data_IF_613534899578
#
_entry.id   IF_613534899578
#
_cell.length_a   1.000
_cell.length_b   1.000
_cell.length_c   1.000
_cell.angle_alpha   90.00
_cell.angle_beta   90.00
_cell.angle_gamma   90.00
#
_symmetry.space_group_name_H-M   'P 1'
#
loop_
_entity.id
_entity.type
_entity.pdbx_description
1 polymer ?
#
# COMPACT_ATOMS: atom_id res chain seq x y z
N UNK A 1 -55.82 29.16 -16.69
CA UNK A 1 -55.44 28.24 -17.37
C UNK A 1 -54.27 28.02 -18.01
N UNK A 2 -53.37 27.07 -17.47
CA UNK A 2 -51.74 27.09 -17.87
C UNK A 2 -50.78 28.05 -17.85
N UNK A 3 -49.59 27.35 -17.23
CA UNK A 3 -49.20 25.84 -16.64
C UNK A 3 -47.29 26.56 -16.39
N UNK A 4 -47.32 26.55 -14.76
CA UNK A 4 -45.95 26.26 -14.34
C UNK A 4 -45.53 25.24 -14.83
N UNK A 5 -44.37 25.42 -15.32
CA UNK A 5 -43.55 24.20 -15.73
C UNK A 5 -42.17 24.59 -16.91
N UNK A 6 -40.96 25.13 -16.46
CA UNK A 6 -39.92 25.04 -16.96
C UNK A 6 -38.75 25.94 -16.73
N UNK A 7 -37.59 26.25 -15.69
CA UNK A 7 -36.70 26.63 -15.60
C UNK A 7 -35.44 25.65 -14.76
N UNK A 8 -34.87 25.03 -15.74
CA UNK A 8 -34.11 24.07 -14.95
C UNK A 8 -32.30 24.00 -14.99
N UNK A 9 -32.30 25.10 -13.79
CA UNK A 9 -31.25 26.33 -13.42
C UNK A 9 -30.60 26.15 -11.95
N UNK A 10 -31.59 25.40 -11.33
CA UNK A 10 -31.79 25.32 -9.63
C UNK A 10 -31.26 24.22 -9.27
N UNK A 11 -31.10 23.31 -9.54
CA UNK A 11 -30.53 21.64 -9.41
C UNK A 11 -29.46 21.52 -9.05
N UNK A 12 -28.04 22.52 -9.73
CA UNK A 12 -26.55 22.47 -9.69
C UNK A 12 -25.88 22.51 -8.78
N UNK A 13 -26.37 23.21 -7.21
CA UNK A 13 -25.81 23.72 -5.93
C UNK A 13 -25.75 22.36 -5.01
N UNK A 14 -26.45 21.55 -4.83
CA UNK A 14 -25.58 20.91 -4.29
C UNK A 14 -25.31 19.22 -4.55
N UNK A 15 -24.84 19.23 -5.44
CA UNK A 15 -23.79 18.08 -5.92
C UNK A 15 -22.69 18.40 -5.59
N UNK A 16 -22.05 19.35 -5.41
CA UNK A 16 -20.57 19.36 -5.05
C UNK A 16 -19.95 19.56 -3.36
N UNK A 17 -20.98 18.36 -2.67
CA UNK A 17 -20.18 18.36 -1.48
C UNK A 17 -19.78 16.74 -1.67
N UNK A 18 -20.35 15.91 -2.92
CA UNK A 18 -20.55 14.75 -2.84
C UNK A 18 -19.22 13.92 -3.13
N UNK A 19 -18.32 14.38 -3.72
CA UNK A 19 -17.26 13.72 -4.57
C UNK A 19 -15.89 14.11 -4.09
N UNK A 20 -15.28 15.01 -2.68
CA UNK A 20 -14.31 14.89 -1.84
C UNK A 20 -14.17 14.08 -0.62
N UNK A 21 -15.50 13.51 -0.01
CA UNK A 21 -15.51 13.00 0.75
C UNK A 21 -15.80 11.11 0.55
N UNK A 22 -15.37 10.59 -0.25
CA UNK A 22 -15.90 9.52 -0.72
C UNK A 22 -14.68 8.25 -0.34
N UNK A 23 -13.66 8.85 0.29
CA UNK A 23 -12.76 7.27 0.30
C UNK A 23 -11.72 7.60 1.40
N UNK A 24 -12.21 7.77 2.37
CA UNK A 24 -12.49 7.40 4.28
C UNK A 24 -12.48 6.06 3.89
N UNK A 25 -11.72 5.10 3.56
CA UNK A 25 -11.73 4.13 4.23
C UNK A 25 -10.92 4.02 5.61
N UNK A 26 -11.98 4.12 6.31
CA UNK A 26 -11.31 4.67 7.81
C UNK A 26 -10.23 3.16 8.15
N UNK A 27 -8.96 3.54 8.12
CA UNK A 27 -8.15 2.54 8.60
C UNK A 27 -8.51 1.67 9.92
N UNK A 28 -9.37 0.63 10.48
CA UNK A 28 -9.30 0.41 11.91
C UNK A 28 -8.27 0.90 12.68
N UNK A 29 -8.48 1.83 13.95
CA UNK A 29 -7.59 2.67 15.00
C UNK A 29 -8.08 0.89 15.87
N UNK A 30 -6.32 0.27 15.90
CA UNK A 30 -6.47 -0.41 16.95
C UNK A 30 -6.05 0.23 18.28
N UNK A 31 -5.39 0.84 18.35
CA UNK A 31 -5.02 1.38 20.03
C UNK A 31 -3.87 2.07 19.87
N UNK A 32 -3.65 2.92 21.13
CA UNK A 32 -2.49 3.55 21.17
C UNK A 32 -1.13 2.48 21.99
N UNK A 33 0.37 2.49 21.69
CA UNK A 33 1.23 1.20 21.83
C UNK A 33 2.61 2.32 22.49
N UNK A 34 3.14 1.73 22.90
CA UNK A 34 4.34 2.74 24.13
C UNK A 34 5.34 2.07 23.03
N UNK A 35 6.35 3.09 22.83
CA UNK A 35 7.64 2.34 22.08
C UNK A 35 8.65 1.33 22.94
N UNK A 36 8.56 1.81 24.32
CA UNK A 36 9.59 0.93 24.87
C UNK A 36 9.08 -0.42 25.24
N UNK A 37 8.21 -0.43 25.44
CA UNK A 37 7.17 -1.78 25.80
C UNK A 37 6.82 -2.82 24.34
N UNK A 38 7.26 -2.07 23.13
CA UNK A 38 7.30 -2.55 21.81
C UNK A 38 8.71 -3.03 21.70
N UNK A 39 10.04 -2.67 22.40
CA UNK A 39 11.12 -2.46 22.43
C UNK A 39 11.33 -3.84 23.38
N UNK A 40 10.72 -3.83 24.55
CA UNK A 40 10.88 -5.08 25.34
C UNK A 40 10.48 -6.51 24.89
N UNK A 41 8.93 -6.13 24.75
CA UNK A 41 8.49 -7.25 23.97
C UNK A 41 9.18 -8.15 22.34
N UNK A 42 9.80 -6.96 22.02
CA UNK A 42 11.04 -7.21 21.03
C UNK A 42 12.16 -8.40 21.35
N UNK A 43 12.60 -7.91 22.31
CA UNK A 43 14.06 -8.75 22.89
C UNK A 43 13.07 -10.38 23.93
N UNK A 44 12.14 -9.73 24.37
CA UNK A 44 11.40 -11.05 25.20
C UNK A 44 11.01 -12.28 24.13
N UNK A 45 10.87 -11.98 23.03
CA UNK A 45 9.92 -13.47 22.54
C UNK A 45 10.93 -13.73 21.10
N UNK A 46 12.31 -12.48 21.09
CA UNK A 46 13.02 -12.84 20.26
C UNK A 46 12.11 -12.67 19.03
N UNK A 47 11.84 -11.75 19.00
CA UNK A 47 10.42 -11.69 17.41
C UNK A 47 10.30 -9.90 17.29
N UNK A 48 10.70 -9.52 16.03
CA UNK A 48 10.73 -7.92 15.93
C UNK A 48 9.21 -7.75 15.44
N UNK A 49 8.77 -6.69 16.11
CA UNK A 49 7.86 -5.99 15.91
C UNK A 49 7.81 -4.08 15.87
N UNK A 50 7.14 -3.91 14.77
CA UNK A 50 7.22 -2.31 14.57
C UNK A 50 8.91 -1.98 13.84
N UNK A 51 9.82 -3.18 12.57
CA UNK A 51 11.18 -2.48 12.90
C UNK A 51 11.60 -2.20 12.09
N UNK A 52 10.79 -1.76 10.83
CA UNK A 52 10.77 -0.80 9.60
C UNK A 52 9.95 0.71 10.23
N UNK A 53 11.22 1.36 10.14
CA UNK A 53 10.71 2.82 10.41
C UNK A 53 10.80 3.62 9.30
N UNK A 54 10.39 4.56 8.70
CA UNK A 54 10.56 5.18 7.45
C UNK A 54 9.96 6.66 7.96
N UNK A 55 10.80 8.11 7.62
CA UNK A 55 10.11 8.94 8.01
C UNK A 55 9.53 9.86 6.92
N UNK A 56 8.42 10.56 7.56
CA UNK A 56 7.27 10.64 6.25
C UNK A 56 6.81 12.06 6.30
N UNK A 57 8.01 12.68 6.63
CA UNK A 57 7.96 14.29 7.20
C UNK A 57 6.70 14.72 7.36
N UNK A 58 6.20 16.03 6.65
CA UNK A 58 5.15 16.99 6.72
C UNK A 58 3.75 16.22 5.91
N UNK A 59 3.63 15.16 5.28
CA UNK A 59 2.79 14.93 4.73
C UNK A 59 2.47 13.46 5.54
N UNK A 60 2.98 13.53 6.43
CA UNK A 60 2.44 12.27 7.17
C UNK A 60 0.71 12.34 7.41
N UNK A 61 0.46 10.93 7.24
CA UNK A 61 -1.35 10.76 7.53
C UNK A 61 -1.06 9.04 7.33
N UNK A 62 -2.11 8.76 7.87
CA UNK A 62 -2.66 7.20 7.98
C UNK A 62 -2.84 6.66 6.74
N UNK A 63 -3.47 7.13 5.85
CA UNK A 63 -2.99 6.60 4.25
C UNK A 63 -1.21 6.65 3.54
N UNK A 64 -1.10 8.26 4.15
CA UNK A 64 1.01 8.04 3.59
C UNK A 64 1.10 6.56 4.30
N UNK A 65 1.43 6.55 5.71
CA UNK A 65 1.94 5.37 6.14
C UNK A 65 1.15 3.43 6.17
N UNK A 66 0.07 3.74 5.92
CA UNK A 66 -0.45 2.85 5.37
C UNK A 66 0.18 1.87 3.48
N UNK A 67 0.24 3.16 3.05
CA UNK A 67 0.78 3.01 1.43
C UNK A 67 2.21 2.61 1.48
N UNK A 68 2.75 3.04 2.73
CA UNK A 68 4.32 3.02 2.45
C UNK A 68 4.26 1.79 3.52
N UNK A 69 3.46 0.86 4.48
CA UNK A 69 3.92 -0.36 5.06
C UNK A 69 3.05 -1.04 4.35
N UNK A 70 2.75 -1.20 3.42
CA UNK A 70 2.10 -2.22 2.14
C UNK A 70 2.67 -2.69 1.40
N UNK A 71 4.06 -2.45 1.49
CA UNK A 71 4.94 -2.83 0.64
C UNK A 71 5.95 -4.16 1.64
N UNK A 72 5.73 -4.35 2.92
CA UNK A 72 6.03 -5.21 3.59
C UNK A 72 4.91 -6.55 4.73
N UNK A 73 4.31 -6.60 3.45
CA UNK A 73 3.33 -7.70 3.81
C UNK A 73 2.62 -7.67 5.13
N UNK A 74 2.85 -6.98 6.28
CA UNK A 74 2.25 -6.64 7.57
C UNK A 74 0.68 -6.38 7.52
N UNK A 75 0.40 -6.91 8.84
CA UNK A 75 -1.36 -6.54 9.14
C UNK A 75 -1.54 -5.17 9.84
N UNK A 76 -0.52 -4.63 10.66
CA UNK A 76 -0.71 -3.24 11.34
C UNK A 76 0.40 -2.44 11.00
N UNK A 77 0.42 -1.12 10.88
CA UNK A 77 1.16 0.27 10.51
C UNK A 77 0.70 1.27 11.64
N UNK A 78 2.01 1.82 11.96
CA UNK A 78 2.19 2.78 13.39
C UNK A 78 2.25 4.09 13.09
N UNK A 79 1.98 5.18 13.54
CA UNK A 79 2.23 6.60 13.17
C UNK A 79 3.04 6.82 14.63
N UNK A 80 3.83 7.53 14.12
CA UNK A 80 4.82 8.29 15.29
C UNK A 80 5.20 9.25 15.40
N UNK A 81 5.18 10.97 16.60
CA UNK A 81 5.80 11.96 16.56
C UNK A 81 5.48 12.60 15.42
N UNK A 82 4.18 12.47 15.06
CA UNK A 82 3.89 13.47 13.61
C UNK A 82 4.66 12.99 12.21
N UNK A 83 5.62 12.52 12.34
CA UNK A 83 7.01 12.62 10.78
C UNK A 83 6.78 10.99 10.96
N UNK A 84 6.95 10.28 11.59
CA UNK A 84 7.04 8.37 11.47
C UNK A 84 6.24 7.79 11.15
N UNK A 85 6.24 6.88 10.28
CA UNK A 85 5.46 5.89 9.90
C UNK A 85 6.26 4.54 10.21
N UNK A 86 5.56 3.29 11.19
CA UNK A 86 6.77 2.03 11.36
C UNK A 86 5.18 0.99 11.26
N UNK A 87 6.33 -0.02 10.60
CA UNK A 87 5.80 -1.31 9.78
C UNK A 87 5.98 -2.57 10.31
N UNK A 88 4.97 -2.97 10.90
CA UNK A 88 5.20 -4.21 11.75
C UNK A 88 4.23 -4.87 12.37
N UNK A 89 3.84 -5.95 12.27
CA UNK A 89 2.71 -6.61 13.67
C UNK A 89 2.97 -6.55 14.81
N UNK A 90 1.70 -6.79 15.52
CA UNK A 90 2.04 -7.03 17.19
C UNK A 90 1.02 -8.08 16.99
N UNK A 91 1.04 -9.33 17.37
CA UNK A 91 0.44 -10.28 18.00
C UNK A 91 -0.10 -10.45 19.78
N UNK A 92 0.53 -9.71 20.00
CA UNK A 92 0.97 -9.86 21.58
C UNK A 92 -0.61 -8.91 21.93
N UNK A 93 -1.56 -8.95 22.78
CA UNK A 93 -2.14 -8.39 23.92
C UNK A 93 -1.47 -7.19 24.69
N UNK A 94 -1.29 -6.22 24.40
CA UNK A 94 -0.66 -5.08 24.69
C UNK A 94 -1.60 -3.98 26.07
N UNK A 95 -0.95 -4.15 27.19
CA UNK A 95 -2.12 -2.65 28.17
C UNK A 95 -1.44 -1.40 27.34
N UNK A 96 -2.85 -0.90 26.73
CA UNK A 96 -2.53 0.47 25.85
C UNK A 96 -2.13 1.39 26.96
N UNK A 97 -1.29 2.40 26.74
CA UNK A 97 -0.95 3.61 27.02
C UNK A 97 -2.44 4.21 27.35
N UNK A 98 -2.44 5.10 27.73
CA UNK A 98 -4.00 6.23 27.99
C UNK A 98 -3.70 6.96 26.63
N UNK A 99 -4.97 7.23 25.70
CA UNK A 99 -5.32 7.75 24.55
C UNK A 99 -4.42 8.88 24.30
N UNK A 100 -4.34 9.87 25.21
CA UNK A 100 -3.78 11.15 24.71
C UNK A 100 -2.53 10.93 24.63
N UNK A 101 -1.47 10.11 24.91
CA UNK A 101 -0.53 10.15 24.12
C UNK A 101 -0.23 9.04 22.74
N UNK A 102 -1.52 9.43 22.12
CA UNK A 102 -1.48 9.13 20.76
C UNK A 102 -2.71 10.41 19.69
N UNK A 103 -2.89 11.42 20.74
CA UNK A 103 -3.54 12.37 20.07
C UNK A 103 -2.89 13.66 19.09
N UNK A 104 -1.69 12.66 18.97
CA UNK A 104 -1.30 14.13 18.10
C UNK A 104 -1.85 14.30 16.56
N UNK A 105 -2.09 15.19 16.33
CA UNK A 105 -2.91 15.65 14.62
C UNK A 105 -1.51 15.30 13.40
N UNK A 106 -2.01 14.31 12.73
CA UNK A 106 -0.97 14.05 11.93
C UNK A 106 -1.09 15.66 10.91
N UNK A 107 0.05 16.05 10.42
CA UNK A 107 0.27 17.40 9.73
C UNK A 107 -0.16 17.04 8.17
N UNK A 108 0.05 15.73 7.51
CA UNK A 108 -1.10 15.21 6.65
C UNK A 108 -2.51 15.32 6.65
N UNK A 109 -2.77 15.26 7.65
CA UNK A 109 -4.35 15.01 7.87
C UNK A 109 -5.04 15.48 9.21
N UNK A 110 -6.22 16.50 9.82
CA UNK A 110 -6.18 16.70 10.90
C UNK A 110 -7.55 16.16 11.81
N UNK A 111 -7.91 14.99 10.81
CA UNK A 111 -8.84 14.35 11.40
C UNK A 111 -7.75 12.62 11.74
N UNK A 112 -6.33 13.04 11.16
CA UNK A 112 -5.62 11.23 11.33
C UNK A 112 -5.10 11.62 12.69
N UNK A 113 -4.48 10.21 13.18
CA UNK A 113 -3.86 10.75 14.91
C UNK A 113 -2.31 9.82 14.64
N UNK A 114 -1.37 10.55 14.95
CA UNK A 114 -0.09 10.10 14.33
C UNK A 114 0.69 10.10 15.96
N UNK A 115 0.26 9.46 16.85
CA UNK A 115 1.07 8.84 18.41
C UNK A 115 1.32 10.29 19.29
N UNK A 116 2.30 10.12 19.72
CA UNK A 116 3.36 11.40 20.34
C UNK A 116 4.80 10.64 20.09
N UNK A 117 5.71 11.33 20.70
CA UNK A 117 7.73 10.92 21.21
C UNK A 117 7.39 9.58 21.75
N UNK A 118 6.32 8.95 22.46
CA UNK A 118 6.75 7.78 22.84
C UNK A 118 5.79 6.60 22.52
N UNK A 119 4.32 6.72 21.75
CA UNK A 119 3.71 6.17 21.39
C UNK A 119 3.45 6.01 20.02
N UNK A 120 2.72 4.65 19.65
CA UNK A 120 2.42 4.74 18.27
C UNK A 120 0.80 4.86 18.14
N UNK A 121 0.47 5.55 17.13
CA UNK A 121 -1.22 5.00 16.74
C UNK A 121 -1.01 3.91 15.97
N UNK A 122 -1.79 3.41 16.34
CA UNK A 122 -1.55 1.62 15.57
C UNK A 122 -2.62 1.50 14.68
N UNK A 123 -3.14 0.97 13.67
CA UNK A 123 -3.61 0.83 12.52
C UNK A 123 -3.98 -0.78 11.90
N UNK A 124 -5.04 -1.27 11.39
CA UNK A 124 -4.93 -2.41 10.96
C UNK A 124 -4.93 -1.87 9.76
N UNK A 125 -3.92 -2.80 8.60
CA UNK A 125 -3.97 -3.18 7.29
C UNK A 125 -6.22 -3.13 6.75
N UNK A 126 -5.99 -2.70 5.55
CA UNK A 126 -7.31 -3.05 5.03
C UNK A 126 -7.40 -4.49 4.56
N UNK A 127 -8.64 -5.36 5.08
CA UNK A 127 -8.98 -6.59 5.86
C UNK A 127 -9.35 -7.37 3.76
N UNK A 128 -9.76 -6.58 2.95
CA UNK A 128 -10.09 -6.71 1.58
C UNK A 128 -9.08 -6.66 0.15
N UNK A 129 -7.73 -7.16 0.54
CA UNK A 129 -6.45 -7.16 0.12
C UNK A 129 -6.41 -9.05 -0.26
N UNK A 130 -7.02 -9.42 -1.18
CA UNK A 130 -7.10 -10.84 -1.30
C UNK A 130 -5.22 -11.26 -1.46
N UNK A 131 -5.57 -12.30 -0.70
CA UNK A 131 -4.06 -13.13 -0.66
C UNK A 131 -3.54 -12.90 -2.57
N UNK A 132 -2.72 -12.40 -3.06
CA UNK A 132 -1.67 -13.37 -4.17
C UNK A 132 -1.65 -14.53 -4.18
N UNK A 133 -2.35 -15.43 -5.28
CA UNK A 133 -1.99 -17.05 -5.43
C UNK A 133 -0.35 -16.78 -5.81
N UNK A 134 0.18 -17.61 -5.21
CA UNK A 134 1.84 -17.86 -5.39
C UNK A 134 1.95 -19.08 -6.37
N UNK A 135 2.92 -19.04 -7.75
CA UNK A 135 3.23 -18.08 -8.41
C UNK A 135 2.00 -17.27 -8.87
N UNK A 136 2.13 -15.68 -9.31
CA UNK A 136 0.90 -15.12 -9.23
C UNK A 136 0.78 -15.43 -11.26
N UNK A 137 -0.68 -15.33 -11.75
CA UNK A 137 -0.70 -15.58 -13.16
C UNK A 137 -0.30 -14.67 -14.06
N UNK A 138 0.48 -14.69 -14.80
CA UNK A 138 1.08 -13.56 -15.81
C UNK A 138 -0.33 -13.21 -16.61
N UNK A 139 -0.34 -11.56 -16.70
CA UNK A 139 -1.00 -11.41 -18.14
C UNK A 139 0.21 -11.41 -19.55
N UNK A 140 0.88 -11.19 -18.85
CA UNK A 140 1.77 -11.12 -20.33
C UNK A 140 3.14 -10.74 -19.92
N UNK A 141 4.78 -10.99 -21.06
CA UNK A 141 5.76 -10.85 -20.78
C UNK A 141 5.58 -9.84 -21.86
N UNK A 142 6.60 -8.41 -21.88
CA UNK A 142 6.73 -7.17 -22.61
C UNK A 142 7.92 -7.13 -22.94
N UNK A 143 8.72 -6.11 -23.94
CA UNK A 143 9.75 -4.94 -23.95
C UNK A 143 9.46 -4.12 -23.58
N UNK A 144 10.20 -3.59 -22.24
CA UNK A 144 9.93 -2.45 -21.57
C UNK A 144 10.18 -1.36 -22.66
N UNK A 145 9.65 -0.38 -23.48
CA UNK A 145 9.98 0.85 -23.96
C UNK A 145 8.93 2.06 -23.00
N UNK A 146 9.41 2.76 -23.78
CA UNK A 146 9.20 4.50 -22.76
C UNK A 146 7.51 4.84 -22.94
N UNK A 147 7.22 3.58 -23.64
CA UNK A 147 5.51 3.78 -23.41
C UNK A 147 4.81 2.88 -22.52
N UNK A 148 5.86 1.42 -22.12
CA UNK A 148 5.27 0.58 -21.49
C UNK A 148 5.89 0.90 -20.13
N UNK A 149 5.39 1.76 -19.33
CA UNK A 149 6.00 1.77 -18.21
C UNK A 149 4.27 1.65 -17.39
N UNK A 150 4.66 1.02 -16.37
CA UNK A 150 3.38 1.15 -15.09
C UNK A 150 4.29 2.06 -14.57
N UNK A 151 3.85 3.64 -14.28
CA UNK A 151 4.54 5.21 -14.27
C UNK A 151 4.97 5.31 -12.79
N UNK A 152 4.49 4.08 -11.71
CA UNK A 152 4.54 4.54 -10.35
C UNK A 152 5.13 3.41 -9.53
N UNK A 153 7.07 3.53 -9.99
CA UNK A 153 7.78 2.68 -9.12
C UNK A 153 7.52 2.80 -7.63
N UNK A 154 7.47 1.59 -6.77
CA UNK A 154 7.31 1.24 -5.44
C UNK A 154 8.54 1.48 -4.90
N UNK A 155 8.47 2.63 -3.86
CA UNK A 155 9.63 2.85 -3.08
C UNK A 155 9.96 1.42 -1.76
N UNK A 156 11.33 0.64 -2.27
CA UNK A 156 11.75 -0.24 -1.81
C UNK A 156 12.23 -1.37 -2.38
N UNK A 157 13.27 -1.43 -2.48
CA UNK A 157 13.93 -3.03 -3.68
C UNK A 157 14.14 -3.80 -2.69
N UNK A 158 14.38 -4.07 -1.14
CA UNK A 158 14.96 -5.41 -0.76
C UNK A 158 14.48 -6.20 -0.31
N UNK A 159 13.43 -6.03 -0.71
CA UNK A 159 12.19 -7.52 -0.53
C UNK A 159 11.07 -7.58 -1.49
N UNK A 160 11.35 -7.09 -2.49
CA UNK A 160 10.12 -7.56 -3.35
C UNK A 160 9.60 -8.39 -3.76
N UNK A 161 8.72 -8.90 -4.19
CA UNK A 161 7.77 -10.57 -4.27
C UNK A 161 6.53 -10.09 -4.95
N UNK A 162 5.72 -10.95 -5.53
CA UNK A 162 4.45 -10.46 -6.12
C UNK A 162 3.42 -10.30 -4.77
N UNK A 163 3.50 -11.09 -3.83
CA UNK A 163 2.54 -10.16 -3.09
C UNK A 163 2.90 -8.89 -2.28
N UNK A 164 3.75 -8.54 -2.09
CA UNK A 164 3.99 -7.14 -1.49
C UNK A 164 4.21 -6.48 -2.54
N UNK A 165 4.69 -6.66 -3.99
CA UNK A 165 4.10 -5.78 -5.15
C UNK A 165 2.64 -5.24 -5.38
N UNK A 166 1.75 -6.44 -5.39
CA UNK A 166 0.27 -6.19 -5.68
C UNK A 166 -0.12 -5.43 -4.62
N UNK A 167 0.23 -5.90 -3.08
CA UNK A 167 -0.51 -4.83 -1.88
C UNK A 167 -0.27 -3.69 -2.09
N UNK A 168 0.90 -3.28 -2.74
CA UNK A 168 1.56 -1.83 -2.74
C UNK A 168 0.85 -0.97 -4.18
N UNK A 169 0.70 -2.03 -4.72
CA UNK A 169 -0.26 -1.11 -6.08
C UNK A 169 -2.28 -1.35 -5.69
N UNK A 170 -2.45 -2.29 -5.20
CA UNK A 170 -3.55 -2.27 -4.82
C UNK A 170 -4.29 -1.23 -3.64
N UNK A 171 -3.10 -0.91 -2.85
CA UNK A 171 -3.09 0.59 -1.90
C UNK A 171 -3.62 2.01 -2.58
N UNK A 172 -2.22 1.85 -4.11
CA UNK A 172 -2.90 2.83 -4.82
C UNK A 172 -4.04 2.90 -5.43
N UNK A 173 -4.87 2.14 -5.33
CA UNK A 173 -5.86 2.04 -6.58
C UNK A 173 -5.33 1.80 -7.95
N UNK A 174 -4.39 0.88 -7.59
CA UNK A 174 -3.92 0.42 -9.51
C UNK A 174 -4.17 -0.83 -9.56
N UNK A 175 -4.66 -1.10 -10.94
CA UNK A 175 -5.31 -2.57 -11.57
C UNK A 175 -4.50 -3.75 -12.25
N UNK A 176 -2.99 -2.82 -12.29
CA UNK A 176 -2.08 -3.93 -12.52
C UNK A 176 -1.04 -3.83 -11.82
N UNK A 177 -0.26 -4.70 -11.77
CA UNK A 177 1.49 -4.35 -11.14
C UNK A 177 2.46 -5.36 -12.25
N UNK A 178 3.34 -4.76 -11.75
CA UNK A 178 4.62 -5.31 -12.64
C UNK A 178 6.07 -5.83 -12.10
N UNK A 179 7.29 -5.86 -13.04
CA UNK A 179 8.27 -5.71 -12.52
C UNK A 179 9.48 -6.03 -13.96
N UNK A 180 10.17 -4.92 -13.96
CA UNK A 180 11.52 -4.42 -14.82
C UNK A 180 12.36 -4.20 -13.71
N UNK A 181 13.35 -5.78 -14.42
CA UNK A 181 14.70 -5.21 -13.53
C UNK A 181 14.89 -5.77 -11.93
N UNK A 182 13.74 -6.14 -11.45
CA UNK A 182 13.34 -6.75 -10.23
C UNK A 182 12.89 -5.15 -9.42
N UNK A 183 12.46 -4.04 -10.06
CA UNK A 183 11.68 -3.42 -9.62
C UNK A 183 10.52 -3.50 -9.50
N UNK A 184 9.39 -3.00 -8.61
CA UNK A 184 7.82 -3.13 -8.71
C UNK A 184 7.67 -2.08 -9.61
N UNK A 185 6.51 -2.06 -10.20
CA UNK A 185 5.95 -1.03 -10.77
C UNK A 185 4.46 -1.80 -10.59
N UNK A 186 3.67 -0.06 -10.57
CA UNK A 186 1.97 -0.18 -10.40
C UNK A 186 1.23 0.50 -11.55
N UNK A 187 0.40 0.50 -12.28
CA UNK A 187 -0.34 1.41 -13.40
C UNK A 187 -1.88 0.42 -13.42
N UNK A 188 -2.61 0.97 -14.08
CA UNK A 188 -4.59 0.66 -14.72
C UNK A 188 -4.05 0.06 -15.91
N UNK A 189 -3.54 0.18 -17.03
CA UNK A 189 -3.18 -0.20 -18.52
C UNK A 189 -2.18 -0.25 -18.45
N UNK A 190 -1.67 -1.33 -19.65
CA UNK A 190 -0.32 -1.26 -20.41
C UNK A 190 -0.85 -0.36 -21.65
N UNK A 191 0.05 -0.01 -21.84
CA UNK A 191 -0.32 1.25 -23.42
C UNK A 191 0.29 0.52 -24.34
N UNK A 192 -1.35 -0.54 -24.93
CA UNK A 192 -1.55 -0.83 -26.06
C UNK A 192 -1.45 -0.60 -27.60
N UNK A 193 -0.58 0.41 -27.85
CA UNK A 193 -0.31 0.41 -29.08
C UNK A 193 1.25 0.48 -29.21
N UNK A 194 2.39 0.37 -28.03
CA UNK A 194 3.25 -0.19 -28.48
C UNK A 194 3.91 -1.46 -27.10
N UNK A 195 3.27 -1.72 -26.81
CA UNK A 195 3.32 -2.86 -25.73
C UNK A 195 3.59 -4.55 -26.70
N UNK A 196 4.75 -4.37 -27.20
CA UNK A 196 5.58 -5.61 -27.56
C UNK A 196 5.22 -7.00 -26.54
N UNK A 197 4.32 -7.63 -26.90
CA UNK A 197 3.86 -9.31 -26.34
C UNK A 197 5.34 -10.13 -26.67
N UNK A 198 5.65 -10.59 -25.61
CA UNK A 198 6.78 -11.60 -26.08
C UNK A 198 6.80 -13.39 -25.60
N UNK A 199 7.35 -14.33 -25.50
CA UNK A 199 7.62 -15.60 -25.04
C UNK A 199 7.93 -15.35 -23.22
N UNK A 200 7.12 -16.06 -22.71
CA UNK A 200 7.51 -15.33 -20.95
C UNK A 200 8.79 -16.15 -20.75
N UNK A 201 9.44 -16.73 -20.95
CA UNK A 201 10.83 -17.59 -20.85
C UNK A 201 11.72 -16.17 -21.13
N UNK A 202 11.52 -15.01 -21.79
CA UNK A 202 12.13 -13.90 -21.62
C UNK A 202 11.85 -12.85 -19.98
N UNK A 203 11.08 -13.02 -19.47
CA UNK A 203 10.74 -12.65 -18.32
C UNK A 203 10.88 -12.95 -17.03
N UNK A 204 11.21 -14.57 -17.85
CA UNK A 204 11.66 -15.60 -16.65
C UNK A 204 12.94 -16.03 -15.94
N UNK A 205 13.47 -14.75 -16.14
CA UNK A 205 15.26 -15.15 -15.59
C UNK A 205 15.97 -15.39 -14.56
N UNK A 206 15.20 -13.94 -13.81
CA UNK A 206 15.37 -13.23 -12.74
C UNK A 206 14.55 -13.91 -11.65
N UNK A 207 14.61 -14.49 -10.65
CA UNK A 207 14.03 -14.70 -9.67
C UNK A 207 13.59 -13.52 -8.45
N UNK A 208 12.74 -13.61 -7.62
CA UNK A 208 12.38 -12.11 -7.09
C UNK A 208 13.61 -12.21 -5.92
N UNK A 209 14.40 -11.04 -5.24
CA UNK A 209 14.95 -11.01 -4.41
C UNK A 209 14.57 -11.13 -3.38
N UNK A 210 13.14 -11.07 -2.98
CA UNK A 210 12.72 -11.08 -1.43
C UNK A 210 12.31 -12.39 -1.16
N UNK A 211 12.62 -13.43 -1.96
CA UNK A 211 12.29 -14.84 -2.03
C UNK A 211 13.14 -16.38 -1.88
N UNK A 212 14.01 -15.82 -1.13
CA UNK A 212 15.37 -17.10 -1.04
C UNK A 212 14.75 -18.31 -0.26
N UNK A 213 13.02 -18.16 0.17
CA UNK A 213 12.28 -19.40 0.49
C UNK A 213 11.40 -20.05 -0.61
N UNK A 214 11.17 -19.12 -1.72
CA UNK A 214 10.37 -19.97 -2.39
C UNK A 214 10.55 -19.50 -4.24
N UNK A 215 11.36 -20.27 -5.15
CA UNK A 215 12.28 -20.09 -6.44
C UNK A 215 11.53 -19.76 -7.43
N UNK A 216 9.71 -19.69 -7.09
CA UNK A 216 9.14 -19.65 -8.61
C UNK A 216 8.45 -18.58 -8.53
N UNK A 217 9.07 -17.34 -8.44
CA UNK A 217 8.19 -15.98 -8.48
C UNK A 217 9.38 -15.26 -9.25
N UNK A 218 8.93 -14.49 -10.66
CA UNK A 218 9.93 -13.96 -10.88
C UNK A 218 9.60 -12.30 -11.77
N UNK A 219 10.53 -11.70 -11.22
CA UNK A 219 10.63 -10.61 -11.04
C UNK A 219 11.44 -9.44 -12.28
N UNK A 220 10.88 -9.76 -13.42
CA UNK A 220 11.62 -9.49 -14.69
C UNK A 220 12.90 -9.11 -14.85
N UNK A 221 13.71 -9.04 -16.58
CA UNK A 221 14.84 -9.30 -16.60
C UNK A 221 15.21 -8.58 -18.14
N UNK A 222 16.24 -8.27 -18.39
CA UNK A 222 16.91 -7.75 -19.31
C UNK A 222 16.05 -6.84 -20.32
N UNK A 223 15.02 -5.71 -19.44
CA UNK A 223 14.77 -4.59 -20.10
C UNK A 223 13.16 -5.24 -20.71
N UNK A 224 13.21 -6.42 -20.25
CA UNK A 224 11.28 -7.41 -20.56
C UNK A 224 10.54 -7.24 -19.16
N UNK A 225 9.57 -6.74 -19.46
CA UNK A 225 8.58 -6.38 -18.21
C UNK A 225 7.35 -7.27 -18.26
N UNK A 226 7.26 -7.66 -16.67
CA UNK A 226 6.64 -8.99 -16.54
C UNK A 226 5.17 -8.49 -15.77
N UNK A 227 3.99 -8.65 -16.44
CA UNK A 227 3.01 -8.06 -15.99
C UNK A 227 1.69 -8.97 -15.20
N UNK A 228 1.14 -8.58 -13.94
CA UNK A 228 0.32 -9.10 -13.48
C UNK A 228 -1.40 -8.71 -13.01
N UNK A 229 -2.13 -8.66 -12.68
CA UNK A 229 -3.51 -8.07 -11.83
C UNK A 229 -3.37 -8.06 -10.66
N UNK A 230 -3.48 -7.20 -10.29
CA UNK A 230 -3.71 -6.90 -8.79
C UNK A 230 -4.54 -7.97 -7.89
N UNK A 231 -4.40 -8.50 -7.51
CA UNK A 231 -5.37 -9.11 -6.37
C UNK A 231 -5.99 -8.56 -5.59
N UNK A 232 -7.91 -8.74 -5.93
CA UNK A 232 -8.42 -8.53 -5.04
C UNK A 232 -9.53 -8.99 -4.74
N UNK A 233 -10.15 -9.15 -3.93
CA UNK A 233 -10.85 -10.26 -3.21
C UNK A 233 -12.29 -10.14 -4.37
N UNK A 234 -12.37 -10.89 -4.68
CA UNK A 234 -14.14 -11.25 -5.80
C UNK A 234 -15.44 -11.24 -4.95
N UNK A 235 -15.94 -9.85 -4.89
CA UNK A 235 -16.95 -10.03 -4.17
C UNK A 235 -18.01 -11.71 -4.72
#
# INVERSE_FOLDING_TARGET
MRNLLNRPYLVSLLVLASAVCLQAERFKYVGCRNITDIKRYTEADNKKYFEVKLDADLMNSVSTCAIVCSSYAVKHFGLRNTDECWCGDLDRGIKLPPKVFCDFICPGSFTDRCGDRTSLSVYEMPVRFAKVKIPAEPVGCYISSEQLKLKAEVPNPEFVTHEKCSRACWMRRQKLFGFLDGVCHCGNQLSDEDAMLISMENCEKLSCPGNAAKPYEFCGTDGNFIVFKVATESQ
#
